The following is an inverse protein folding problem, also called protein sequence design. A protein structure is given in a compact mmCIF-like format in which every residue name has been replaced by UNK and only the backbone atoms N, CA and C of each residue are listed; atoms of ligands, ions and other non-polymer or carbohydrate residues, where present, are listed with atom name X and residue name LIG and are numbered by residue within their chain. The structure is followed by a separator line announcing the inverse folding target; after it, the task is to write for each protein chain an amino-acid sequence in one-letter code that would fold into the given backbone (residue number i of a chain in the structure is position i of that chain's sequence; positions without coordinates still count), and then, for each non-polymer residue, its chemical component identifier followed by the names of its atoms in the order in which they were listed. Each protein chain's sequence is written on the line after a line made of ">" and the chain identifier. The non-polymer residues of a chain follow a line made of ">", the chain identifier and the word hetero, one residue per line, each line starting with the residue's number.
data_IF_297275488184
#
_entry.id   IF_297275488184
#
_cell.length_a   1.000
_cell.length_b   1.000
_cell.length_c   1.000
_cell.angle_alpha   90.00
_cell.angle_beta   90.00
_cell.angle_gamma   90.00
#
_symmetry.space_group_name_H-M   'P 1'
#
loop_
_entity.id
_entity.type
_entity.pdbx_description
1 polymer ?
#
# COMPACT_ATOMS: atom_id res chain seq x y z
N UNK A 1 5.20 -3.34 -11.34
CA UNK A 1 4.72 -2.19 -12.65
C UNK A 1 4.15 -1.31 -12.07
N UNK A 2 4.71 0.15 -12.72
CA UNK A 2 4.32 1.21 -12.13
C UNK A 2 3.03 1.92 -13.07
N UNK A 3 2.19 2.54 -12.65
CA UNK A 3 1.07 2.99 -13.37
C UNK A 3 0.84 4.70 -12.97
N UNK A 4 0.65 5.05 -13.93
CA UNK A 4 0.41 6.52 -13.71
C UNK A 4 -0.95 7.32 -14.38
N UNK A 5 -1.68 8.15 -13.31
CA UNK A 5 -2.80 8.71 -13.82
C UNK A 5 -2.26 10.44 -13.32
N UNK A 6 -2.82 11.02 -14.46
CA UNK A 6 -2.28 12.27 -14.95
C UNK A 6 -3.39 13.60 -15.01
N UNK A 7 -3.60 14.43 -14.38
CA UNK A 7 -4.26 15.55 -15.03
C UNK A 7 -3.71 16.57 -15.06
N UNK A 8 -3.90 17.90 -15.39
CA UNK A 8 -3.55 18.97 -15.86
C UNK A 8 -2.83 19.92 -14.58
N UNK A 9 -3.19 18.96 -13.37
CA UNK A 9 -2.96 19.92 -11.76
C UNK A 9 -2.00 18.59 -11.28
N UNK A 10 -2.31 17.55 -11.74
CA UNK A 10 -1.42 16.46 -10.76
C UNK A 10 -1.22 15.30 -11.44
N UNK A 11 -0.26 14.72 -10.38
CA UNK A 11 0.56 13.48 -10.98
C UNK A 11 0.47 12.26 -10.04
N UNK A 12 -0.18 11.21 -9.88
CA UNK A 12 -0.28 9.85 -8.76
C UNK A 12 0.25 8.59 -9.70
N UNK A 13 1.13 8.53 -8.92
CA UNK A 13 2.05 6.86 -9.47
C UNK A 13 1.67 5.96 -8.33
N UNK A 14 1.32 4.84 -8.87
CA UNK A 14 0.87 3.82 -8.23
C UNK A 14 1.47 2.40 -8.60
N UNK A 15 1.76 1.39 -8.32
CA UNK A 15 2.61 0.26 -8.20
C UNK A 15 1.79 -0.73 -7.87
N UNK A 16 1.85 -1.77 -8.70
CA UNK A 16 1.19 -3.29 -8.90
C UNK A 16 1.12 -4.42 -7.70
N UNK A 17 2.51 -3.85 -7.45
CA UNK A 17 2.78 -4.71 -5.75
C UNK A 17 2.12 -3.44 -4.35
N UNK A 18 1.04 -4.42 -4.27
CA UNK A 18 0.37 -3.69 -2.98
C UNK A 18 -0.74 -3.37 -3.30
N UNK A 19 -1.13 -2.87 -4.89
CA UNK A 19 -1.99 -1.68 -5.52
C UNK A 19 -1.47 -0.22 -4.61
N UNK A 20 -0.16 0.02 -4.06
CA UNK A 20 -0.09 1.13 -3.45
C UNK A 20 0.27 2.48 -3.94
N UNK A 21 0.28 3.62 -3.53
CA UNK A 21 0.16 4.94 -4.50
C UNK A 21 1.77 5.32 -4.16
N UNK A 22 2.54 5.30 -4.58
CA UNK A 22 3.50 5.56 -3.87
C UNK A 22 4.30 7.07 -4.32
N UNK A 23 3.35 8.03 -5.30
CA UNK A 23 3.55 9.64 -5.13
C UNK A 23 2.21 9.99 -5.56
N UNK A 24 2.11 11.80 -5.18
CA UNK A 24 1.27 12.41 -5.48
C UNK A 24 1.86 13.82 -5.77
N UNK A 25 2.10 14.39 -7.29
CA UNK A 25 2.91 15.08 -6.59
C UNK A 25 2.19 16.27 -7.42
N UNK A 26 2.67 17.45 -7.44
CA UNK A 26 1.64 18.92 -8.16
C UNK A 26 2.38 19.66 -9.55
N UNK A 27 1.61 19.16 -10.63
CA UNK A 27 2.56 19.27 -11.91
C UNK A 27 2.73 21.15 -12.09
N UNK A 28 2.20 21.61 -11.36
CA UNK A 28 2.36 23.40 -11.64
C UNK A 28 3.65 23.93 -10.79
N UNK A 29 3.71 23.39 -9.56
CA UNK A 29 5.19 23.59 -9.04
C UNK A 29 6.33 22.43 -8.15
N UNK A 30 5.92 21.07 -9.21
CA UNK A 30 6.73 19.96 -8.56
C UNK A 30 6.29 19.47 -6.85
N UNK A 31 5.38 20.14 -6.05
CA UNK A 31 5.49 19.59 -4.73
C UNK A 31 5.02 18.33 -4.71
N UNK A 32 5.65 17.58 -3.57
CA UNK A 32 5.23 16.06 -3.45
C UNK A 32 4.65 15.96 -2.00
N UNK A 33 3.21 15.44 -1.92
CA UNK A 33 2.29 15.45 -1.23
C UNK A 33 2.52 13.66 -0.28
N UNK A 34 3.12 13.21 -0.63
CA UNK A 34 3.16 11.75 -0.21
C UNK A 34 4.65 11.58 0.56
N UNK A 35 4.78 10.90 1.35
CA UNK A 35 6.02 10.09 1.68
C UNK A 35 6.81 9.18 0.70
N UNK A 36 8.14 9.77 1.28
CA UNK A 36 8.88 8.93 -0.18
C UNK A 36 9.47 8.12 0.25
N UNK A 37 8.95 7.56 0.99
CA UNK A 37 9.14 5.91 1.57
C UNK A 37 10.79 5.51 1.92
N UNK A 38 11.42 6.44 2.57
CA UNK A 38 12.83 6.25 3.09
C UNK A 38 12.93 5.35 3.75
N UNK A 39 13.71 4.15 3.26
CA UNK A 39 13.47 2.89 4.34
C UNK A 39 14.37 3.22 5.39
N UNK A 40 15.42 4.26 5.97
CA UNK A 40 15.15 4.41 7.01
C UNK A 40 14.90 4.63 8.56
N UNK A 41 13.43 4.69 8.06
CA UNK A 41 12.26 5.40 8.79
C UNK A 41 11.09 3.96 8.31
N UNK A 42 10.68 4.43 7.16
CA UNK A 42 9.45 3.56 6.72
C UNK A 42 8.90 3.54 5.20
N UNK A 43 9.37 2.39 5.05
CA UNK A 43 9.53 2.15 3.42
C UNK A 43 8.56 2.12 2.71
N UNK A 44 7.06 1.84 3.27
CA UNK A 44 6.01 2.55 2.55
C UNK A 44 5.72 3.48 2.38
N UNK A 45 4.22 3.78 1.38
CA UNK A 45 4.07 5.09 1.34
C UNK A 45 2.46 4.67 1.96
N UNK A 46 1.65 4.35 0.90
CA UNK A 46 0.15 4.34 1.27
C UNK A 46 -0.41 3.22 1.02
N UNK A 47 0.03 2.12 1.85
CA UNK A 47 0.08 1.00 1.58
C UNK A 47 -1.74 -0.13 1.81
N UNK A 48 -1.65 -0.66 1.03
CA UNK A 48 -3.66 -1.05 1.20
C UNK A 48 -3.62 -2.23 2.24
N UNK A 49 -4.34 -1.85 3.54
CA UNK A 49 -4.66 -2.83 4.74
C UNK A 49 -5.78 -3.65 4.65
N UNK A 50 -5.60 -5.24 3.85
CA UNK A 50 -6.81 -5.50 3.57
C UNK A 50 -6.44 -6.89 3.66
N UNK A 51 -7.57 -7.96 4.56
CA UNK A 51 -8.20 -8.04 4.86
C UNK A 51 -8.75 -7.71 6.27
N UNK A 52 -7.59 -6.98 6.84
CA UNK A 52 -7.41 -6.71 8.39
C UNK A 52 -6.58 -5.52 8.43
N UNK A 53 -6.71 -4.25 9.62
CA UNK A 53 -6.09 -3.20 9.76
C UNK A 53 -5.21 -3.75 11.16
N UNK A 54 -4.19 -3.66 11.27
CA UNK A 54 -3.21 -4.25 12.23
C UNK A 54 -3.17 -5.87 12.43
N UNK A 55 -3.35 -6.26 13.59
CA UNK A 55 -2.55 -7.85 13.47
C UNK A 55 -3.72 -8.21 14.46
N UNK A 56 -3.89 -9.90 14.19
CA UNK A 56 -4.57 -10.71 14.67
C UNK A 56 -3.76 -11.16 16.01
N UNK A 57 -4.49 -12.36 16.90
CA UNK A 57 -3.95 -12.89 17.70
C UNK A 57 -2.79 -13.61 17.30
N UNK A 58 -1.61 -13.67 17.10
CA UNK A 58 -0.82 -14.99 17.22
C UNK A 58 -0.48 -15.36 16.03
N UNK A 59 -1.35 -13.88 15.07
CA UNK A 59 -0.99 -13.79 13.48
C UNK A 59 -1.88 -15.15 13.09
N UNK A 60 -2.93 -15.24 13.46
CA UNK A 60 -3.74 -16.67 13.20
C UNK A 60 -5.23 -16.22 13.87
N UNK A 61 -5.79 -16.74 12.71
CA UNK A 61 -6.94 -16.68 12.82
C UNK A 61 -8.52 -17.72 12.72
N UNK A 62 -9.84 -17.91 12.53
CA UNK A 62 -10.01 -19.23 12.82
C UNK A 62 -11.47 -19.17 11.98
N UNK A 63 -11.66 -19.82 10.48
CA UNK A 63 -13.06 -19.87 9.97
C UNK A 63 -13.68 -21.43 9.81
N UNK A 64 -14.36 -21.21 10.67
CA UNK A 64 -15.14 -22.74 10.22
C UNK A 64 -14.23 -24.30 10.91
N UNK A 65 -13.87 -23.52 11.81
CA UNK A 65 -12.41 -25.19 12.57
C UNK A 65 -11.26 -24.93 11.72
N UNK A 66 -11.15 -24.76 10.84
CA UNK A 66 -9.98 -23.99 10.17
C UNK A 66 -9.64 -22.77 10.89
N UNK A 67 -7.80 -23.21 11.17
CA UNK A 67 -6.86 -21.82 11.71
C UNK A 67 -6.47 -21.53 9.94
N UNK A 68 -6.33 -20.29 9.93
CA UNK A 68 -5.26 -19.60 8.71
C UNK A 68 -4.19 -18.69 9.16
N UNK A 69 -2.98 -18.93 8.73
CA UNK A 69 -2.27 -17.49 9.57
C UNK A 69 -2.63 -16.31 8.56
N UNK A 70 -2.10 -15.27 8.94
CA UNK A 70 -2.22 -13.59 8.45
C UNK A 70 -1.77 -12.73 9.06
N UNK A 71 -1.17 -12.39 8.80
CA UNK A 71 0.09 -11.47 9.14
C UNK A 71 0.00 -9.72 9.21
N UNK A 72 0.92 -9.06 9.86
CA UNK A 72 0.14 -7.65 10.48
C UNK A 72 -0.57 -6.87 9.20
N UNK A 73 -1.97 -6.58 9.36
CA UNK A 73 -1.92 -6.11 8.08
C UNK A 73 -2.77 -6.33 6.73
N UNK A 74 -2.64 -7.82 7.36
CA UNK A 74 -3.11 -8.49 6.28
C UNK A 74 -2.31 -8.89 5.15
N UNK A 75 -3.25 -9.19 3.48
CA UNK A 75 -2.55 -9.69 2.49
C UNK A 75 -1.94 -8.58 1.54
N UNK A 76 -2.74 -7.65 1.26
CA UNK A 76 -3.35 -6.77 0.13
C UNK A 76 -1.82 -6.18 -0.33
N UNK A 77 -0.85 -5.19 0.84
CA UNK A 77 0.34 -5.03 0.92
C UNK A 77 1.33 -5.34 -0.10
N UNK A 78 1.28 -6.88 0.44
CA UNK A 78 2.65 -7.67 -0.34
C UNK A 78 2.07 -8.53 -1.71
N UNK A 79 0.44 -8.08 -2.28
CA UNK A 79 0.72 -8.41 -3.40
C UNK A 79 0.37 -8.27 -4.38
N UNK A 80 0.68 -8.84 -5.68
CA UNK A 80 0.20 -7.95 -6.87
C UNK A 80 -0.86 -8.17 -7.46
N UNK A 81 -0.96 -6.62 -8.06
CA UNK A 81 -2.15 -6.75 -8.25
C UNK A 81 -2.53 -6.19 -10.17
N UNK A 82 -3.59 -6.71 -11.08
CA UNK A 82 -3.02 -6.96 -12.26
C UNK A 82 -4.48 -5.72 -12.79
#
# INVERSE_FOLDING_TARGET
>A
MNYILENSNLKITTRSYGGEITAIESKTDGTQYLWDGNPEYWKYHAPILFPIVGKVNNSKYRVEGKVYELPQHGLARTSEFN
#
